data_IF_987710257502
#
_entry.id   IF_987710257502
#
_cell.length_a   1.000
_cell.length_b   1.000
_cell.length_c   1.000
_cell.angle_alpha   90.00
_cell.angle_beta   90.00
_cell.angle_gamma   90.00
#
_symmetry.space_group_name_H-M   'P 1'
#
loop_
_entity.id
_entity.type
_entity.pdbx_description
1 polymer ?
#
# COMPACT_ATOMS: atom_id res chain seq x y z
N UNK A 1 13.00 -12.64 -8.06
CA UNK A 1 11.97 -13.71 -8.78
C UNK A 1 13.25 -14.61 -9.11
N UNK A 2 12.35 -15.63 -9.57
CA UNK A 2 13.93 -16.74 -10.13
C UNK A 2 12.38 -17.39 -11.15
N UNK A 3 12.99 -17.31 -12.71
CA UNK A 3 12.31 -17.68 -13.50
C UNK A 3 12.43 -19.82 -13.55
N UNK A 4 11.60 -19.90 -13.53
CA UNK A 4 11.35 -21.77 -14.05
C UNK A 4 12.19 -21.89 -14.75
N UNK A 5 13.20 -23.17 -14.55
CA UNK A 5 13.74 -24.20 -15.47
C UNK A 5 15.13 -23.49 -15.31
N UNK A 6 15.62 -22.16 -14.43
CA UNK A 6 16.94 -21.91 -14.91
C UNK A 6 17.51 -22.27 -13.45
N UNK A 7 19.36 -22.46 -14.04
CA UNK A 7 19.92 -22.94 -12.93
C UNK A 7 19.56 -22.54 -11.30
N UNK A 8 19.17 -20.69 -11.55
CA UNK A 8 19.21 -19.99 -9.94
C UNK A 8 17.60 -20.60 -9.43
N UNK A 9 16.54 -20.86 -10.28
CA UNK A 9 15.12 -21.36 -9.57
C UNK A 9 15.73 -22.64 -8.71
N UNK A 10 16.76 -23.88 -9.43
CA UNK A 10 16.55 -25.46 -9.06
C UNK A 10 17.53 -25.10 -8.23
N UNK A 11 18.60 -24.04 -7.54
CA UNK A 11 19.44 -24.10 -6.74
C UNK A 11 18.17 -23.38 -5.18
N UNK A 12 17.37 -22.37 -5.69
CA UNK A 12 16.71 -21.82 -4.30
C UNK A 12 15.84 -22.93 -4.31
N UNK A 13 14.67 -23.53 -5.04
CA UNK A 13 14.24 -25.19 -5.01
C UNK A 13 15.36 -26.24 -3.78
N UNK A 14 16.46 -26.17 -4.38
CA UNK A 14 17.30 -27.14 -3.52
C UNK A 14 17.62 -26.95 -2.09
N UNK A 15 17.82 -25.30 -2.18
CA UNK A 15 17.77 -24.67 -0.65
C UNK A 15 16.89 -24.69 0.28
N UNK A 16 15.45 -24.37 -0.46
CA UNK A 16 14.26 -24.37 0.26
C UNK A 16 13.73 -25.82 0.61
N UNK A 17 14.07 -27.31 -0.35
CA UNK A 17 14.04 -28.74 0.53
C UNK A 17 15.16 -29.27 1.06
N UNK A 18 16.21 -28.96 1.15
CA UNK A 18 17.27 -29.67 1.80
C UNK A 18 17.50 -28.79 3.56
N UNK A 19 17.47 -27.62 3.23
CA UNK A 19 17.87 -26.82 4.36
C UNK A 19 16.18 -25.99 5.05
N UNK A 20 15.73 -25.89 4.56
CA UNK A 20 14.21 -25.33 4.76
C UNK A 20 12.99 -26.24 5.25
N UNK A 21 13.12 -27.42 4.64
CA UNK A 21 12.57 -28.54 5.45
C UNK A 21 10.91 -28.16 3.80
N UNK A 22 11.02 -27.98 3.08
CA UNK A 22 9.79 -27.41 2.01
C UNK A 22 9.66 -28.44 1.07
N UNK A 23 9.03 -29.37 1.19
CA UNK A 23 8.50 -30.26 0.66
C UNK A 23 7.35 -30.50 -0.27
N UNK A 24 6.03 -29.57 -0.29
CA UNK A 24 5.26 -29.18 -0.26
C UNK A 24 5.00 -28.49 -1.88
N UNK A 25 6.42 -28.27 -2.67
CA UNK A 25 6.27 -27.64 -3.97
C UNK A 25 5.84 -28.55 -5.26
N UNK A 26 4.86 -28.83 -5.91
CA UNK A 26 4.04 -29.57 -6.51
C UNK A 26 5.04 -29.91 -7.65
N UNK A 27 4.96 -28.99 -8.26
CA UNK A 27 5.81 -29.15 -9.60
C UNK A 27 7.44 -28.26 -9.93
N UNK A 28 8.40 -28.42 -8.95
CA UNK A 28 9.79 -28.07 -8.70
C UNK A 28 9.92 -27.54 -10.15
N UNK A 29 10.68 -27.91 -10.73
CA UNK A 29 10.89 -28.17 -12.36
C UNK A 29 10.42 -26.88 -12.87
N UNK A 30 8.82 -26.83 -13.03
CA UNK A 30 8.28 -25.82 -13.85
C UNK A 30 7.65 -24.42 -13.16
N UNK A 31 8.30 -24.80 -11.84
CA UNK A 31 7.84 -23.71 -10.82
C UNK A 31 8.64 -22.27 -10.73
N UNK A 32 8.42 -21.08 -10.91
CA UNK A 32 8.80 -20.18 -10.53
C UNK A 32 9.05 -20.00 -9.47
N UNK A 33 10.14 -18.78 -8.69
CA UNK A 33 10.25 -18.40 -7.26
C UNK A 33 10.39 -17.11 -7.16
N UNK A 34 9.50 -16.54 -5.82
CA UNK A 34 9.74 -15.12 -5.73
C UNK A 34 9.85 -15.16 -3.85
N UNK A 35 10.19 -13.76 -3.61
CA UNK A 35 10.37 -13.97 -1.90
C UNK A 35 9.79 -12.53 -2.03
N UNK A 36 8.90 -12.45 -0.78
CA UNK A 36 8.22 -11.17 -0.27
C UNK A 36 8.65 -10.75 1.35
N UNK A 37 9.52 -10.05 1.52
CA UNK A 37 9.90 -9.54 2.83
C UNK A 37 8.79 -8.40 3.27
N UNK A 38 8.64 -8.58 4.56
CA UNK A 38 7.80 -7.45 5.08
C UNK A 38 8.93 -7.43 6.66
N UNK A 39 9.42 -6.03 6.92
CA UNK A 39 9.88 -5.16 7.94
C UNK A 39 9.20 -4.96 8.80
N UNK A 40 9.50 -4.74 9.72
CA UNK A 40 9.56 -4.15 11.30
C UNK A 40 9.29 -2.66 11.05
N UNK A 41 10.50 -2.40 10.71
CA UNK A 41 10.93 -0.92 10.53
C UNK A 41 10.14 -0.15 9.20
N UNK A 42 9.99 -0.79 7.84
CA UNK A 42 9.12 -0.42 6.76
C UNK A 42 7.74 -0.46 7.26
N UNK A 43 6.88 -1.32 8.48
CA UNK A 43 5.92 -0.93 8.83
C UNK A 43 5.27 -0.46 9.68
N UNK A 44 6.73 0.18 10.28
CA UNK A 44 6.43 1.04 11.46
C UNK A 44 6.08 2.85 10.72
N UNK A 45 7.39 2.66 9.72
CA UNK A 45 7.28 3.82 8.81
C UNK A 45 5.97 4.30 8.23
N UNK A 46 5.49 3.12 7.68
CA UNK A 46 3.77 3.48 7.13
C UNK A 46 3.13 4.09 7.68
N UNK A 47 2.66 3.17 8.65
CA UNK A 47 1.48 3.55 9.47
C UNK A 47 1.94 4.77 10.42
N UNK A 48 2.99 4.95 10.79
CA UNK A 48 3.30 6.00 11.63
C UNK A 48 2.89 7.49 10.77
N UNK A 49 3.22 7.43 9.27
CA UNK A 49 2.84 8.55 8.53
C UNK A 49 1.58 8.26 8.07
N UNK A 50 0.69 7.36 8.52
CA UNK A 50 -0.57 6.94 8.11
C UNK A 50 -1.01 7.86 9.23
N UNK A 51 -1.31 7.48 10.32
CA UNK A 51 -1.75 7.59 11.65
C UNK A 51 -1.80 9.38 11.75
N UNK A 52 -0.48 9.60 11.34
CA UNK A 52 -0.02 11.18 11.55
C UNK A 52 -0.86 12.01 10.40
N UNK A 53 -1.03 11.80 9.30
CA UNK A 53 -1.96 11.98 8.29
C UNK A 53 -3.29 12.28 8.30
N UNK A 54 -3.91 11.34 9.28
CA UNK A 54 -4.96 11.13 9.65
C UNK A 54 -5.40 12.14 10.88
N UNK A 55 -4.92 12.12 11.97
CA UNK A 55 -4.51 13.26 13.05
C UNK A 55 -4.51 14.78 12.03
N UNK A 56 -3.49 15.21 11.23
CA UNK A 56 -3.63 16.64 10.58
C UNK A 56 -4.29 17.10 9.79
N UNK A 57 -5.09 15.80 9.51
CA UNK A 57 -6.99 16.58 8.73
C UNK A 57 -7.58 15.85 9.03
N UNK A 58 -7.39 15.76 10.39
CA UNK A 58 -8.78 15.45 11.15
C UNK A 58 -10.17 14.08 10.45
N UNK A 59 -9.28 13.14 10.62
CA UNK A 59 -9.88 11.79 9.22
C UNK A 59 -9.87 11.00 10.62
N UNK A 60 -10.85 10.47 10.94
CA UNK A 60 -11.15 9.78 11.90
C UNK A 60 -10.46 8.27 12.08
N UNK A 61 -10.17 7.25 11.01
CA UNK A 61 -9.22 6.24 10.93
C UNK A 61 -8.43 6.25 10.40
N UNK A 62 -7.28 5.02 10.80
CA UNK A 62 -6.94 4.72 10.09
C UNK A 62 -7.19 2.94 9.87
N UNK A 63 -7.40 2.48 8.50
CA UNK A 63 -7.49 0.74 8.45
C UNK A 63 -6.48 0.55 7.78
N UNK A 64 -5.61 -0.86 8.37
CA UNK A 64 -4.65 -1.79 8.09
C UNK A 64 -5.05 -2.76 7.38
N UNK A 65 -5.02 -2.50 6.17
CA UNK A 65 -5.80 -3.75 4.91
C UNK A 65 -4.36 -4.75 4.94
N UNK A 66 -4.63 -6.24 4.88
CA UNK A 66 -3.96 -7.10 5.17
C UNK A 66 -4.35 -8.60 4.36
N UNK A 67 -3.66 -9.48 4.58
CA UNK A 67 -4.43 -10.94 4.04
C UNK A 67 -3.15 -11.95 5.16
N UNK A 68 -3.30 -11.27 6.09
CA UNK A 68 -2.47 -12.30 7.52
C UNK A 68 -3.22 -13.11 7.77
N UNK A 69 -4.16 -13.80 7.34
CA UNK A 69 -5.21 -15.02 8.04
C UNK A 69 -4.77 -16.20 7.13
N UNK A 70 -3.76 -15.54 5.83
CA UNK A 70 -2.99 -16.64 5.00
C UNK A 70 -1.74 -16.61 5.42
N UNK A 71 -1.01 -15.08 5.04
CA UNK A 71 0.15 -15.27 5.11
C UNK A 71 0.60 -14.37 6.45
N UNK A 72 0.56 -15.21 7.32
CA UNK A 72 0.40 -15.20 9.61
C UNK A 72 1.73 -14.43 9.42
N UNK A 73 3.03 -14.22 8.94
CA UNK A 73 4.49 -13.91 9.32
C UNK A 73 4.64 -12.61 8.72
N UNK A 74 4.19 -12.70 7.47
CA UNK A 74 4.19 -11.31 6.37
C UNK A 74 3.55 -10.14 6.63
N UNK A 75 2.50 -10.44 6.04
CA UNK A 75 0.72 -9.49 6.21
C UNK A 75 0.60 -9.80 7.77
N UNK A 76 0.20 -10.99 8.48
CA UNK A 76 0.13 -10.59 9.52
C UNK A 76 0.73 -10.08 10.69
N UNK A 77 2.32 -9.87 10.28
CA UNK A 77 3.51 -9.02 11.02
C UNK A 77 3.38 -7.80 10.47
N UNK A 78 2.67 -7.33 9.66
CA UNK A 78 2.50 -5.93 9.25
C UNK A 78 1.13 -5.62 10.14
N UNK A 79 0.17 -6.32 10.37
CA UNK A 79 -0.73 -6.16 11.01
C UNK A 79 -0.81 -5.55 12.68
N UNK A 80 0.20 -6.90 13.47
CA UNK A 80 0.68 -6.83 14.46
C UNK A 80 1.22 -5.61 14.42
N UNK A 81 2.14 -5.16 13.88
CA UNK A 81 3.31 -3.90 14.12
C UNK A 81 2.63 -2.99 13.75
N UNK A 82 1.58 -2.69 13.11
CA UNK A 82 1.19 -1.76 13.02
C UNK A 82 -0.32 -1.52 14.13
N UNK A 83 -0.68 -1.93 15.14
CA UNK A 83 -1.45 -2.17 15.99
C UNK A 83 -0.58 -1.38 17.40
N UNK A 84 1.13 -2.56 17.14
CA UNK A 84 2.29 -2.14 18.59
C UNK A 84 2.02 -0.78 17.91
N UNK A 85 3.11 -0.28 16.86
CA UNK A 85 2.78 1.33 16.99
C UNK A 85 2.00 2.45 17.30
N UNK A 86 1.06 2.09 16.77
CA UNK A 86 -0.44 3.19 16.88
C UNK A 86 -0.54 3.43 18.64
N UNK A 87 -0.79 1.96 19.23
CA UNK A 87 -0.92 1.76 20.80
C UNK A 87 0.56 2.58 21.60
N UNK A 88 1.86 2.40 20.87
CA UNK A 88 3.06 2.82 21.42
C UNK A 88 3.05 4.54 21.34
N UNK A 89 2.68 4.97 20.09
CA UNK A 89 3.17 6.66 19.45
C UNK A 89 1.51 7.51 19.25
N UNK A 90 0.48 6.64 19.26
CA UNK A 90 -0.70 7.64 19.50
C UNK A 90 -1.51 7.43 20.42
N UNK A 91 -1.09 6.70 21.36
CA UNK A 91 -2.01 6.12 22.85
C UNK A 91 -3.10 7.12 22.97
N UNK A 92 -2.45 8.36 23.08
CA UNK A 92 -3.63 9.39 24.05
C UNK A 92 -4.27 9.56 22.84
N UNK A 93 -4.63 9.62 21.42
CA UNK A 93 -4.95 10.05 20.19
C UNK A 93 -6.25 8.84 20.46
N UNK A 94 -5.51 7.67 20.63
CA UNK A 94 -6.86 6.34 20.87
C UNK A 94 -7.34 6.43 21.86
N UNK A 95 -7.13 7.04 22.90
CA UNK A 95 -7.55 7.03 24.16
C UNK A 95 -9.22 8.23 24.09
N UNK A 96 -8.82 9.41 23.66
CA UNK A 96 -10.03 10.69 23.52
C UNK A 96 -10.35 10.24 22.06
N UNK A 97 -10.14 9.41 21.24
CA UNK A 97 -10.97 8.98 20.38
C UNK A 97 -10.89 9.90 18.93
N UNK A 98 -9.77 10.73 19.24
CA UNK A 98 -9.52 11.29 17.61
C UNK A 98 -8.76 10.82 16.61
N UNK A 99 -8.52 9.50 17.14
CA UNK A 99 -7.94 8.51 15.88
C UNK A 99 -8.93 7.00 16.31
N UNK A 100 -9.24 6.65 15.63
CA UNK A 100 -9.45 5.08 15.54
C UNK A 100 -8.40 4.00 14.51
N UNK A 101 -7.75 2.95 14.86
CA UNK A 101 -7.08 2.07 14.13
C UNK A 101 -7.93 0.85 13.74
N UNK A 102 -7.79 0.43 12.95
CA UNK A 102 -8.91 -1.41 12.54
C UNK A 102 -8.24 -1.75 11.78
N UNK A 103 -9.10 -2.73 11.32
CA UNK A 103 -7.70 -3.72 10.21
C UNK A 103 -9.31 -4.17 9.09
N UNK A 104 -9.07 -4.60 8.17
CA UNK A 104 -9.40 -5.71 7.22
C UNK A 104 -8.33 -6.31 6.68
N UNK A 105 -9.71 -7.45 6.19
CA UNK A 105 -8.67 -8.75 5.36
C UNK A 105 -9.15 -8.08 4.26
N UNK A 106 -7.86 -8.11 3.29
CA UNK A 106 -7.97 -7.82 1.94
C UNK A 106 -9.23 -7.78 1.12
N UNK A 107 -9.17 -9.00 0.95
CA UNK A 107 -10.46 -9.67 0.10
C UNK A 107 -11.76 -8.97 0.58
N UNK A 108 -11.97 -8.68 1.87
CA UNK A 108 -13.10 -8.20 2.26
C UNK A 108 -12.95 -6.82 2.39
N UNK A 109 -12.41 -6.14 2.46
CA UNK A 109 -11.80 -4.53 2.07
C UNK A 109 -12.16 -4.31 0.61
N UNK A 110 -11.70 -5.19 -0.37
CA UNK A 110 -11.93 -5.03 -1.46
C UNK A 110 -14.08 -5.11 -1.66
N UNK A 111 -14.35 -6.09 -1.02
CA UNK A 111 -15.98 -5.89 -1.14
C UNK A 111 -16.29 -4.85 -0.54
N UNK A 112 -15.72 -4.30 0.74
CA UNK A 112 -16.40 -3.34 1.63
C UNK A 112 -16.38 -1.64 0.71
N UNK A 113 -14.94 -1.54 0.22
CA UNK A 113 -15.32 -0.66 -0.67
C UNK A 113 -16.16 -0.31 -1.16
N UNK A 114 -17.10 -1.26 -1.73
CA UNK A 114 -17.62 -1.03 -2.90
C UNK A 114 -19.38 -1.03 -2.23
N UNK A 115 -19.55 -1.39 -0.79
CA UNK A 115 -20.85 -1.87 -0.33
C UNK A 115 -20.79 -0.86 1.01
N UNK A 116 -19.70 -0.48 1.67
CA UNK A 116 -19.73 0.99 3.14
C UNK A 116 -18.20 1.55 2.36
N UNK A 117 -18.20 2.46 1.80
CA UNK A 117 -17.22 3.09 1.49
C UNK A 117 -16.81 4.27 2.17
N UNK A 118 -17.94 4.55 2.95
CA UNK A 118 -17.76 5.76 3.88
C UNK A 118 -17.01 5.14 5.13
N UNK A 119 -16.83 3.64 5.33
CA UNK A 119 -16.43 3.12 6.94
C UNK A 119 -14.93 3.40 6.78
N UNK A 120 -14.38 4.14 5.42
CA UNK A 120 -12.92 3.66 5.34
C UNK A 120 -12.79 5.76 5.19
N UNK A 121 -11.25 6.03 6.17
CA UNK A 121 -10.65 6.82 6.03
C UNK A 121 -9.33 6.81 5.26
N UNK A 122 -7.99 6.26 6.09
CA UNK A 122 -7.17 6.55 5.30
C UNK A 122 -6.69 4.33 5.57
N UNK A 123 -5.89 4.37 4.74
CA UNK A 123 -5.54 3.20 4.44
C UNK A 123 -4.50 3.09 4.41
N UNK A 124 -3.91 2.17 4.87
CA UNK A 124 -2.48 1.78 5.21
C UNK A 124 -2.31 0.24 4.61
N UNK A 125 -1.55 -0.03 3.51
CA UNK A 125 -1.29 -1.45 3.35
C UNK A 125 0.08 -1.88 2.76
N UNK A 126 0.31 -2.99 2.65
CA UNK A 126 2.04 -3.20 1.73
C UNK A 126 1.32 -3.32 0.34
N UNK A 127 2.70 -3.19 -0.56
CA UNK A 127 2.39 -2.59 -1.61
C UNK A 127 2.07 -3.02 -2.81
N UNK A 128 1.99 -4.60 -2.77
CA UNK A 128 1.25 -5.15 -3.63
C UNK A 128 -0.49 -5.04 -3.81
N UNK A 129 -0.57 -5.25 -2.14
CA UNK A 129 -2.16 -4.67 -1.57
C UNK A 129 -2.76 -3.36 -2.40
N UNK A 130 -1.93 -2.36 -1.85
CA UNK A 130 -2.07 -0.82 -2.39
C UNK A 130 -2.53 -0.58 -3.92
N UNK A 131 -1.15 -1.25 -4.38
CA UNK A 131 -1.59 -1.47 -5.71
C UNK A 131 -2.58 -1.09 -6.70
N UNK A 132 -3.22 -2.78 -6.00
CA UNK A 132 -4.54 -2.68 -6.58
C UNK A 132 -5.70 -1.85 -5.77
N UNK A 133 -5.40 -1.91 -4.71
CA UNK A 133 -6.70 -1.03 -3.74
C UNK A 133 -6.62 0.01 -4.31
N UNK A 134 -5.85 0.69 -5.02
CA UNK A 134 -5.68 2.13 -5.19
C UNK A 134 -6.30 2.24 -6.62
N UNK A 135 -5.78 1.23 -7.72
CA UNK A 135 -6.92 1.39 -8.48
C UNK A 135 -8.36 1.00 -8.53
N UNK A 136 -8.55 0.52 -7.89
CA UNK A 136 -9.79 0.21 -7.20
C UNK A 136 -10.56 1.57 -7.13
N UNK A 137 -10.18 1.58 -5.86
CA UNK A 137 -10.42 3.28 -5.06
C UNK A 137 -10.71 4.32 -6.65
N UNK A 138 -9.57 4.36 -7.48
CA UNK A 138 -9.39 5.43 -8.20
C UNK A 138 -10.93 4.98 -9.50
N UNK A 139 -11.23 3.96 -9.61
CA UNK A 139 -12.45 3.64 -10.65
C UNK A 139 -13.80 3.80 -9.74
N UNK A 140 -14.12 4.06 -8.83
CA UNK A 140 -15.11 4.35 -8.34
C UNK A 140 -15.23 5.86 -7.83
N UNK A 141 -14.66 6.42 -7.91
CA UNK A 141 -14.61 7.85 -8.70
C UNK A 141 -13.99 8.71 -9.65
N UNK A 142 -14.14 7.73 -10.41
CA UNK A 142 -14.01 8.11 -11.98
C UNK A 142 -12.86 7.82 -13.07
N UNK A 143 -12.01 7.18 -11.99
CA UNK A 143 -10.78 6.08 -13.26
C UNK A 143 -9.32 6.77 -12.79
N UNK A 144 -8.48 6.09 -13.18
CA UNK A 144 -7.11 6.93 -12.75
C UNK A 144 -6.23 8.12 -13.28
N UNK A 145 -7.03 8.23 -14.13
CA UNK A 145 -6.50 9.78 -14.77
C UNK A 145 -7.18 10.57 -14.19
N UNK A 146 -7.69 10.85 -12.62
CA UNK A 146 -7.86 11.59 -11.71
C UNK A 146 -7.43 11.54 -10.47
N UNK A 147 -6.80 9.76 -10.24
CA UNK A 147 -6.13 10.01 -8.67
C UNK A 147 -4.72 10.52 -9.11
N UNK A 148 -4.20 10.96 -7.48
CA UNK A 148 -3.24 12.05 -7.92
C UNK A 148 -2.28 11.03 -6.98
N UNK A 149 -0.49 11.17 -7.49
CA UNK A 149 0.42 10.20 -6.57
C UNK A 149 1.53 11.02 -5.96
N UNK A 150 2.05 10.61 -4.85
CA UNK A 150 3.22 10.88 -4.60
C UNK A 150 4.19 9.96 -3.60
N UNK A 151 4.88 9.79 -4.04
CA UNK A 151 6.46 8.98 -3.02
C UNK A 151 7.18 9.43 -1.93
N UNK A 152 6.84 9.21 -0.70
CA UNK A 152 7.31 10.39 -0.07
C UNK A 152 8.45 9.38 0.64
N UNK A 153 9.65 10.04 1.13
CA UNK A 153 10.45 9.65 2.23
C UNK A 153 10.16 10.31 3.38
N UNK A 154 9.41 9.84 4.20
CA UNK A 154 8.77 10.55 5.35
C UNK A 154 10.00 10.65 6.62
N UNK A 155 11.14 10.06 6.58
CA UNK A 155 12.65 10.59 7.19
C UNK A 155 13.49 11.35 6.81
N UNK A 156 13.53 11.75 5.35
CA UNK A 156 14.03 12.66 5.00
C UNK A 156 13.66 14.10 4.40
N UNK A 157 12.45 13.50 4.17
CA UNK A 157 11.82 14.75 3.62
C UNK A 157 11.81 14.58 2.11
N UNK A 158 12.37 14.20 1.20
CA UNK A 158 12.41 13.60 -0.19
C UNK A 158 11.29 13.43 -0.84
N UNK A 159 10.42 13.57 -1.99
CA UNK A 159 9.35 13.22 -2.21
C UNK A 159 9.62 13.31 -3.72
N UNK A 160 8.57 12.92 -4.69
CA UNK A 160 8.22 13.00 -6.35
C UNK A 160 6.85 12.70 -6.10
N UNK A 161 6.28 13.95 -7.11
CA UNK A 161 4.80 13.63 -7.48
C UNK A 161 4.65 13.32 -8.23
N UNK A 162 3.95 12.25 -9.28
CA UNK A 162 3.37 12.01 -10.55
C UNK A 162 2.09 11.87 -10.75
N UNK A 163 1.27 11.48 -11.79
CA UNK A 163 0.34 10.84 -12.22
C UNK A 163 0.72 9.12 -11.99
N UNK A 164 -0.64 8.72 -11.24
CA UNK A 164 -0.85 7.20 -10.79
C UNK A 164 -0.61 6.68 -11.97
N UNK A 165 -1.07 6.87 -13.34
CA UNK A 165 -0.78 6.25 -14.27
C UNK A 165 0.08 6.24 -15.27
N UNK A 166 0.38 5.17 -16.10
CA UNK A 166 1.66 5.31 -17.20
C UNK A 166 1.49 6.01 -18.49
N UNK A 167 1.86 6.00 -19.58
CA UNK A 167 2.30 7.19 -20.56
C UNK A 167 0.88 6.48 -21.52
N UNK A 168 0.53 5.63 -21.70
CA UNK A 168 -0.65 5.72 -22.32
C UNK A 168 -0.52 5.53 -23.29
N UNK A 169 0.12 4.83 -24.61
CA UNK A 169 0.47 5.00 -25.87
C UNK A 169 -0.57 5.19 -26.76
N UNK A 170 -1.35 4.27 -26.52
CA UNK A 170 -2.31 3.82 -27.38
C UNK A 170 -3.45 5.44 -28.20
N UNK A 171 -3.40 6.24 -26.77
CA UNK A 171 -4.09 7.37 -26.81
C UNK A 171 -3.32 8.92 -26.88
N UNK A 172 -1.94 8.28 -26.64
CA UNK A 172 -0.90 9.83 -27.34
C UNK A 172 -1.32 10.55 -28.47
N UNK A 173 -1.70 11.82 -28.60
CA UNK A 173 -1.83 12.54 -29.57
C UNK A 173 -3.57 12.52 -30.12
N UNK A 174 -4.03 12.18 -29.01
CA UNK A 174 -5.57 11.74 -29.45
C UNK A 174 -6.00 12.90 -28.65
N UNK A 175 -5.69 13.70 -27.83
CA UNK A 175 -6.14 14.95 -26.87
C UNK A 175 -7.50 14.31 -25.78
N UNK A 176 -7.88 13.22 -25.78
CA UNK A 176 -8.45 12.12 -24.90
C UNK A 176 -8.39 11.94 -23.50
N UNK A 177 -7.18 12.39 -23.14
CA UNK A 177 -7.02 12.01 -21.35
C UNK A 177 -7.09 12.93 -20.74
N UNK A 178 -7.68 12.73 -19.76
CA UNK A 178 -7.85 13.22 -18.39
C UNK A 178 -6.67 13.49 -17.38
N UNK A 179 -6.13 15.01 -17.41
CA UNK A 179 -5.06 15.74 -17.36
C UNK A 179 -5.18 15.71 -15.58
N UNK A 180 -6.49 15.37 -14.76
CA UNK A 180 -6.55 15.56 -13.11
C UNK A 180 -5.60 15.12 -12.40
N UNK A 181 -5.04 13.74 -12.47
CA UNK A 181 -3.85 12.95 -12.15
C UNK A 181 -2.83 13.79 -11.89
N UNK A 182 -1.96 14.39 -12.45
CA UNK A 182 -1.25 15.01 -12.57
C UNK A 182 -1.08 16.48 -11.83
N UNK A 183 -2.52 16.97 -12.47
CA UNK A 183 -2.62 18.54 -11.66
C UNK A 183 -3.01 18.11 -10.55
N UNK A 184 -3.38 17.30 -9.79
CA UNK A 184 -4.14 16.87 -8.28
C UNK A 184 -2.65 16.54 -7.57
N UNK A 185 -1.91 16.12 -8.42
CA UNK A 185 -0.06 15.80 -7.83
C UNK A 185 0.30 16.91 -7.68
N UNK A 186 0.37 17.96 -8.65
CA UNK A 186 0.77 19.09 -8.36
C UNK A 186 0.49 20.05 -6.98
N UNK A 187 -0.89 20.09 -7.18
CA UNK A 187 -1.38 20.34 -5.56
C UNK A 187 -0.78 19.73 -4.28
N UNK A 188 -0.91 18.54 -4.36
CA UNK A 188 -0.38 17.57 -3.47
C UNK A 188 1.34 18.21 -3.19
N UNK A 189 2.22 18.67 -4.28
CA UNK A 189 3.48 19.21 -4.02
C UNK A 189 3.20 20.82 -3.38
N UNK A 190 2.37 21.32 -4.18
CA UNK A 190 2.53 22.72 -3.31
C UNK A 190 2.50 22.66 -1.96
N UNK A 191 0.86 21.88 -1.94
CA UNK A 191 0.36 21.49 -0.14
C UNK A 191 1.39 20.74 0.83
N UNK A 192 2.32 19.65 0.22
CA UNK A 192 3.95 19.48 0.73
C UNK A 192 4.97 20.54 1.16
N UNK A 193 4.78 21.75 0.01
CA UNK A 193 5.84 22.87 0.45
C UNK A 193 5.26 23.65 1.05
N UNK A 194 4.08 23.55 1.67
CA UNK A 194 3.24 24.62 2.62
C UNK A 194 3.02 25.71 1.79
N UNK A 195 2.71 26.14 0.60
CA UNK A 195 2.03 26.98 -0.54
C UNK A 195 0.70 26.41 -0.32
N UNK A 196 -0.61 26.41 0.30
CA UNK A 196 -1.70 26.27 0.44
C UNK A 196 -2.59 27.51 -0.46
N UNK A 197 -2.12 28.46 -0.47
CA UNK A 197 -2.56 30.00 -1.55
C UNK A 197 -2.79 29.12 -2.95
N UNK A 198 -1.51 28.16 -2.88
CA UNK A 198 -1.21 28.22 -4.47
C UNK A 198 -1.47 26.58 -4.68
N UNK A 199 -2.00 25.90 -3.78
CA UNK A 199 -2.73 24.41 -3.84
C UNK A 199 -4.28 24.37 -4.04
#
# INVERSE_FOLDING_TARGET
EWEAGTPEAKKFYKFLKDEMGVTKVRFPETSSFGVKPVSREGTERLVRAACQYALDHHLPSVTLVHKGNIMKYTEGGFKKWGYELAQREFGDALADGRLVIKDCIADAFLQNTLLIPEEYSVIATLNLNGDYVSDQLAAMVGGIGIAPGANINYKTGHAIFEATHGTAPNIAGKNVVNPCSIILSAVMMLGYFGWTEAA
#
